data_IF_918507632303
#
_entry.id   IF_918507632303
#
_cell.length_a   1.000
_cell.length_b   1.000
_cell.length_c   1.000
_cell.angle_alpha   90.00
_cell.angle_beta   90.00
_cell.angle_gamma   90.00
#
_symmetry.space_group_name_H-M   'P 1'
#
loop_
_entity.id
_entity.type
_entity.pdbx_description
1 polymer ?
#
# COMPACT_ATOMS: atom_id res chain seq x y z
N UNK A 1 5.25 -21.09 -11.57
CA UNK A 1 4.39 -20.07 -12.34
C UNK A 1 3.60 -19.34 -11.49
N UNK A 2 2.98 -18.21 -11.75
CA UNK A 2 1.92 -18.01 -11.08
C UNK A 2 0.52 -18.05 -11.70
N UNK A 3 -0.31 -18.72 -11.33
CA UNK A 3 -1.90 -18.91 -11.93
C UNK A 3 -2.49 -18.27 -11.19
N UNK A 4 -2.73 -18.99 -9.84
CA UNK A 4 -3.67 -18.29 -8.45
C UNK A 4 -3.15 -17.02 -7.64
N UNK A 5 -3.93 -15.82 -7.80
CA UNK A 5 -3.76 -15.21 -6.78
C UNK A 5 -4.55 -15.21 -6.03
N UNK A 6 -4.16 -14.71 -4.86
CA UNK A 6 -5.37 -14.30 -3.45
C UNK A 6 -4.94 -13.01 -3.06
N UNK A 7 -5.60 -12.11 -3.16
CA UNK A 7 -5.65 -10.73 -2.84
C UNK A 7 -6.51 -10.44 -1.03
N UNK A 8 -5.53 -10.17 -0.18
CA UNK A 8 -6.40 -10.05 1.04
C UNK A 8 -6.83 -9.01 0.99
N UNK A 9 -7.64 -8.58 1.21
CA UNK A 9 -8.19 -6.61 1.20
C UNK A 9 -8.64 -6.72 -0.45
N UNK A 10 -9.79 -6.71 -0.70
CA UNK A 10 -10.67 -5.89 -2.02
C UNK A 10 -11.04 -4.49 -1.40
N UNK A 11 -9.78 -3.59 -1.13
CA UNK A 11 -10.63 -2.38 -0.83
C UNK A 11 -10.09 -1.43 -2.34
N UNK A 12 -9.42 -0.12 -1.88
CA UNK A 12 -9.58 0.81 -2.47
C UNK A 12 -8.24 0.50 -3.79
N UNK A 13 -7.31 -0.12 -3.45
CA UNK A 13 -6.45 -0.80 -4.44
C UNK A 13 -6.52 -2.16 -4.23
N UNK A 14 -6.99 -3.16 -4.00
CA UNK A 14 -7.48 -4.48 -4.21
C UNK A 14 -8.38 -5.07 -4.84
N UNK A 15 -9.07 -3.92 -5.02
CA UNK A 15 -10.61 -4.29 -6.08
C UNK A 15 -9.93 -3.71 -7.57
N UNK A 16 -9.48 -3.07 -7.82
CA UNK A 16 -9.26 -3.02 -9.43
C UNK A 16 -7.92 -3.65 -9.28
N UNK A 17 -6.53 -3.29 -8.41
CA UNK A 17 -5.63 -4.55 -8.55
C UNK A 17 -6.37 -5.85 -9.19
N UNK A 18 -7.31 -6.52 -8.49
CA UNK A 18 -7.61 -7.60 -8.82
C UNK A 18 -8.58 -7.52 -9.94
N UNK A 19 -9.36 -6.76 -10.59
CA UNK A 19 -9.88 -6.60 -12.02
C UNK A 19 -8.90 -6.42 -13.06
N UNK A 20 -7.43 -5.63 -12.56
CA UNK A 20 -6.48 -5.58 -13.63
C UNK A 20 -5.98 -7.23 -13.92
N UNK A 21 -5.89 -7.67 -12.88
CA UNK A 21 -4.98 -9.09 -12.89
C UNK A 21 -5.98 -10.32 -13.66
N UNK A 22 -7.29 -10.09 -12.93
CA UNK A 22 -8.20 -11.23 -13.82
C UNK A 22 -8.60 -11.24 -15.40
N UNK A 23 -8.17 -9.74 -15.89
CA UNK A 23 -8.42 -9.23 -17.34
C UNK A 23 -6.93 -10.25 -18.07
N UNK A 24 -6.28 -9.60 -17.05
CA UNK A 24 -4.56 -10.41 -17.60
C UNK A 24 -4.65 -12.02 -17.88
N UNK A 25 -5.59 -12.72 -17.89
CA UNK A 25 -5.67 -14.49 -17.55
C UNK A 25 -5.24 -14.96 -15.86
N UNK A 26 -5.14 -14.30 -14.83
CA UNK A 26 -5.10 -14.96 -13.71
C UNK A 26 -6.27 -15.73 -12.96
N UNK A 27 -6.11 -16.23 -12.48
CA UNK A 27 -7.42 -16.73 -11.54
C UNK A 27 -6.89 -15.98 -10.04
N UNK A 28 -8.23 -15.08 -9.90
CA UNK A 28 -8.42 -14.07 -8.94
C UNK A 28 -9.32 -14.05 -7.62
N UNK A 29 -8.83 -14.65 -6.55
CA UNK A 29 -9.56 -14.62 -5.10
C UNK A 29 -9.32 -13.26 -4.81
N UNK A 30 -10.09 -13.09 -4.31
CA UNK A 30 -10.50 -11.30 -3.36
C UNK A 30 -10.74 -11.44 -2.17
N UNK A 31 -10.54 -10.97 -1.30
CA UNK A 31 -11.20 -10.97 0.44
C UNK A 31 -11.92 -9.76 0.53
N UNK A 32 -12.81 -9.71 1.65
CA UNK A 32 -13.63 -8.36 2.18
C UNK A 32 -13.84 -8.85 3.82
N UNK A 33 -13.72 -8.40 4.22
CA UNK A 33 -14.88 -8.25 6.04
C UNK A 33 -16.36 -7.55 6.09
N UNK A 34 -16.44 -7.42 4.54
CA UNK A 34 -17.86 -7.17 4.70
C UNK A 34 -19.05 -7.86 3.43
N UNK A 35 -19.74 -8.29 4.15
CA UNK A 35 -20.98 -9.45 3.12
C UNK A 35 -21.21 -8.57 2.06
N UNK A 36 -21.74 -7.48 2.08
CA UNK A 36 -22.72 -6.97 0.67
C UNK A 36 -21.23 -6.31 -0.50
N UNK A 37 -20.03 -6.38 -0.09
CA UNK A 37 -18.97 -6.32 -1.30
C UNK A 37 -19.08 -7.67 -2.41
N UNK A 38 -19.44 -8.59 -1.89
CA UNK A 38 -19.22 -9.57 -2.46
C UNK A 38 -19.42 -9.34 -3.87
N UNK A 39 -20.67 -9.26 -3.70
CA UNK A 39 -21.23 -8.80 -5.36
C UNK A 39 -20.30 -8.31 -6.35
N UNK A 40 -20.13 -7.37 -5.69
CA UNK A 40 -18.88 -6.16 -6.67
C UNK A 40 -17.34 -6.40 -6.94
N UNK A 41 -17.43 -7.75 -5.85
CA UNK A 41 -15.98 -8.49 -6.22
C UNK A 41 -16.15 -8.99 -7.27
N UNK A 42 -17.33 -10.24 -7.43
CA UNK A 42 -17.46 -10.75 -8.59
C UNK A 42 -17.83 -10.58 -9.74
N UNK A 43 -18.59 -9.34 -9.70
CA UNK A 43 -18.57 -8.75 -11.07
C UNK A 43 -17.33 -8.26 -11.84
N UNK A 44 -15.97 -7.92 -10.77
CA UNK A 44 -15.16 -7.67 -11.19
C UNK A 44 -13.86 -8.88 -12.04
N UNK A 45 -14.62 -10.05 -12.30
CA UNK A 45 -14.29 -11.52 -12.46
C UNK A 45 -13.05 -11.73 -11.61
N UNK A 46 -13.40 -11.74 -10.12
CA UNK A 46 -12.50 -11.87 -9.17
C UNK A 46 -13.45 -13.20 -7.97
N UNK A 47 -12.88 -14.10 -7.76
CA UNK A 47 -13.20 -14.67 -6.62
C UNK A 47 -14.14 -14.37 -5.21
N UNK A 48 -14.84 -14.26 -4.94
CA UNK A 48 -15.08 -13.14 -3.93
C UNK A 48 -15.28 -14.19 -2.46
N UNK A 49 -13.97 -13.82 -1.59
CA UNK A 49 -14.15 -14.28 -0.20
C UNK A 49 -14.70 -13.80 1.03
N UNK A 50 -15.05 -14.04 1.94
CA UNK A 50 -15.12 -13.31 3.42
C UNK A 50 -14.42 -13.73 4.22
N UNK A 51 -13.27 -12.67 4.59
CA UNK A 51 -12.47 -13.60 5.16
C UNK A 51 -11.99 -11.78 6.36
N UNK A 52 -11.63 -12.49 7.83
CA UNK A 52 -11.37 -11.55 8.49
C UNK A 52 -10.06 -12.01 9.27
N UNK A 53 -9.22 -10.95 9.71
CA UNK A 53 -7.94 -11.37 10.33
C UNK A 53 -8.03 -10.74 12.03
N UNK A 54 -7.51 -11.52 12.71
CA UNK A 54 -7.38 -11.27 14.48
C UNK A 54 -6.33 -12.02 14.61
N UNK A 55 -6.41 -12.31 15.50
CA UNK A 55 -5.52 -13.23 16.54
C UNK A 55 -5.31 -14.87 15.61
N UNK A 56 -6.27 -14.95 14.95
CA UNK A 56 -6.45 -16.27 13.98
C UNK A 56 -7.10 -15.44 12.92
N UNK A 57 -7.11 -16.21 11.67
CA UNK A 57 -7.68 -15.85 10.41
C UNK A 57 -8.79 -16.94 10.32
N UNK A 58 -10.04 -16.04 10.37
CA UNK A 58 -11.56 -16.55 10.37
C UNK A 58 -12.00 -16.55 9.14
N UNK A 59 -13.34 -16.81 8.45
CA UNK A 59 -14.09 -16.92 7.39
C UNK A 59 -14.40 -18.00 6.45
N UNK A 60 -15.82 -18.42 5.77
CA UNK A 60 -15.79 -19.56 4.99
C UNK A 60 -15.32 -19.74 4.20
N UNK A 61 -14.73 -21.11 3.96
CA UNK A 61 -13.35 -21.54 2.49
C UNK A 61 -12.51 -21.04 3.11
N UNK A 62 -12.05 -20.33 4.15
CA UNK A 62 -10.25 -19.89 4.56
C UNK A 62 -9.33 -20.68 3.83
N UNK A 63 -9.86 -22.29 3.81
CA UNK A 63 -8.43 -22.81 3.32
C UNK A 63 -8.55 -22.58 1.43
N UNK A 64 -9.52 -22.82 0.95
CA UNK A 64 -9.92 -22.11 -0.64
C UNK A 64 -9.27 -21.07 -0.59
N UNK A 65 -9.34 -19.84 0.11
CA UNK A 65 -8.60 -18.51 -0.32
C UNK A 65 -7.08 -18.82 -0.23
N UNK A 66 -6.74 -19.49 0.95
CA UNK A 66 -4.89 -19.44 1.45
C UNK A 66 -4.47 -20.58 -0.23
N UNK A 67 -5.31 -21.20 -0.88
CA UNK A 67 -5.03 -22.28 -1.58
C UNK A 67 -4.52 -21.37 -3.20
N UNK A 68 -3.44 -20.94 -3.13
CA UNK A 68 -3.08 -19.76 -4.26
C UNK A 68 -1.29 -20.08 -4.30
N UNK A 69 -0.60 -19.60 -5.62
CA UNK A 69 0.72 -19.87 -5.97
C UNK A 69 1.36 -18.24 -5.16
N UNK A 70 0.49 -16.95 -5.28
CA UNK A 70 0.91 -15.47 -4.62
C UNK A 70 -0.28 -15.10 -3.52
N UNK A 71 0.01 -14.99 -2.74
CA UNK A 71 -0.91 -14.22 -1.47
C UNK A 71 -0.56 -12.49 -1.64
N UNK A 72 -1.43 -11.83 -2.13
CA UNK A 72 -1.02 -9.98 -2.02
C UNK A 72 -1.55 -9.37 -0.88
N UNK A 73 -1.10 -9.64 0.15
CA UNK A 73 -1.42 -9.05 1.26
C UNK A 73 -1.74 -7.25 1.81
N UNK A 74 -2.82 -6.57 1.09
CA UNK A 74 -3.33 -5.37 1.40
C UNK A 74 -4.52 -5.45 1.98
N UNK A 75 -4.37 -5.75 3.61
CA UNK A 75 -5.11 -4.77 4.76
C UNK A 75 -4.27 -4.30 5.47
N UNK A 76 -4.47 -2.65 5.62
CA UNK A 76 -4.24 -1.91 6.44
C UNK A 76 -4.26 -1.96 7.78
N UNK A 77 -3.13 -1.44 8.45
CA UNK A 77 -2.85 -1.35 10.00
C UNK A 77 -3.78 -0.63 10.87
N UNK A 78 -4.82 -1.29 10.87
CA UNK A 78 -6.19 -1.03 11.62
C UNK A 78 -7.03 -0.15 10.74
N UNK A 79 -8.41 0.57 11.95
CA UNK A 79 -8.95 1.54 11.07
C UNK A 79 -8.17 3.10 12.09
N UNK A 80 -7.98 4.40 11.74
CA UNK A 80 -7.12 5.23 11.49
C UNK A 80 -7.11 5.61 12.80
N UNK A 81 -7.76 4.76 14.13
CA UNK A 81 -7.42 5.64 15.64
C UNK A 81 -7.89 4.28 16.26
N UNK A 82 -7.09 2.99 15.71
CA UNK A 82 -6.52 1.79 17.08
C UNK A 82 -5.49 2.24 18.04
N UNK A 83 -5.67 2.27 19.01
CA UNK A 83 -4.11 2.31 19.70
C UNK A 83 -3.98 1.43 20.02
N UNK A 84 -3.67 0.36 19.72
CA UNK A 84 -3.38 -1.05 19.94
C UNK A 84 -2.90 -1.22 18.58
N UNK A 85 -2.60 -0.49 17.41
CA UNK A 85 -2.29 -0.84 15.96
C UNK A 85 -0.65 -1.76 16.14
N UNK A 86 0.36 -0.77 16.97
CA UNK A 86 1.92 -1.67 17.24
C UNK A 86 2.19 -2.82 17.43
N UNK A 87 0.66 -3.23 18.18
CA UNK A 87 1.14 -4.77 18.66
C UNK A 87 0.15 -5.57 17.41
N UNK A 88 -1.48 -4.91 17.71
CA UNK A 88 -2.27 -5.64 17.06
C UNK A 88 -1.96 -6.13 15.67
N UNK A 89 -1.74 -5.47 14.75
CA UNK A 89 -1.02 -5.51 12.88
C UNK A 89 -0.04 -6.55 13.06
N UNK A 90 1.16 -6.05 13.51
CA UNK A 90 1.88 -7.75 13.47
C UNK A 90 1.34 -8.84 13.88
N UNK A 91 0.43 -8.84 15.00
CA UNK A 91 -0.36 -10.41 15.25
C UNK A 91 -1.12 -10.84 14.17
N UNK A 92 -1.68 -9.68 13.67
CA UNK A 92 -2.31 -10.42 12.50
C UNK A 92 -1.46 -10.43 11.58
N UNK A 93 -0.39 -10.44 11.14
CA UNK A 93 0.21 -10.82 9.93
C UNK A 93 0.97 -12.29 9.93
N UNK A 94 1.34 -12.07 11.62
CA UNK A 94 2.03 -13.41 12.15
C UNK A 94 0.94 -14.70 11.78
N UNK A 95 -0.23 -14.45 12.29
CA UNK A 95 -1.57 -15.31 12.03
C UNK A 95 -1.37 -15.48 10.74
N UNK A 96 -1.83 -14.62 9.76
CA UNK A 96 -1.68 -14.83 8.35
C UNK A 96 -0.25 -15.73 7.83
N UNK A 97 1.04 -15.84 8.50
CA UNK A 97 1.83 -16.56 7.87
C UNK A 97 2.24 -17.87 8.68
N UNK A 98 1.43 -18.09 9.93
CA UNK A 98 1.38 -19.39 10.50
C UNK A 98 0.08 -20.28 9.90
N UNK A 99 -1.22 -19.48 9.32
CA UNK A 99 -1.83 -20.04 8.24
C UNK A 99 -1.30 -20.62 7.31
N UNK A 100 -0.28 -19.89 6.71
CA UNK A 100 -0.21 -20.10 5.26
C UNK A 100 1.70 -21.08 5.28
N UNK A 101 2.14 -21.25 6.84
CA UNK A 101 3.63 -21.68 6.64
C UNK A 101 3.88 -22.87 5.74
N UNK A 102 2.90 -23.92 5.36
CA UNK A 102 2.74 -25.44 5.18
C UNK A 102 1.65 -25.31 3.81
N UNK A 103 1.18 -24.00 3.69
CA UNK A 103 -0.04 -23.93 2.05
C UNK A 103 0.58 -24.08 0.93
N UNK A 104 0.02 -23.50 -0.25
CA UNK A 104 0.68 -23.33 -1.48
C UNK A 104 1.03 -22.13 -1.95
N UNK A 105 1.02 -21.22 -0.87
CA UNK A 105 1.57 -19.79 -1.18
C UNK A 105 3.20 -19.88 -1.29
N UNK A 106 3.62 -19.43 -2.34
CA UNK A 106 5.35 -19.88 -2.73
C UNK A 106 5.39 -18.09 -2.30
N UNK A 107 4.80 -17.05 -2.98
CA UNK A 107 5.56 -16.14 -2.94
C UNK A 107 3.96 -14.83 -2.42
N UNK A 108 4.82 -13.71 -1.58
CA UNK A 108 4.02 -12.94 -0.58
C UNK A 108 4.28 -11.84 -1.62
N UNK A 109 3.18 -10.82 -1.78
CA UNK A 109 3.20 -9.11 -2.05
C UNK A 109 2.82 -8.77 -0.78
N UNK A 110 3.31 -8.02 0.33
CA UNK A 110 3.21 -6.77 1.37
C UNK A 110 2.71 -5.69 0.90
N UNK A 111 1.80 -5.05 0.67
CA UNK A 111 1.40 -3.41 0.57
C UNK A 111 1.98 -2.31 2.01
N UNK A 112 3.44 -1.97 2.04
CA UNK A 112 3.79 -1.14 3.15
C UNK A 112 3.77 -0.04 2.97
N UNK A 113 4.30 0.82 3.27
CA UNK A 113 4.28 2.36 3.28
C UNK A 113 5.46 2.66 3.50
N UNK A 114 5.98 4.11 2.98
CA UNK A 114 7.07 5.01 3.32
C UNK A 114 7.13 5.82 4.41
N UNK A 115 5.98 5.27 5.45
CA UNK A 115 5.54 5.67 6.33
C UNK A 115 6.99 5.35 7.27
N UNK A 116 7.71 3.72 6.93
CA UNK A 116 8.60 3.75 7.88
C UNK A 116 9.77 4.64 8.30
N UNK A 117 10.16 5.32 7.27
CA UNK A 117 11.28 6.02 7.53
C UNK A 117 11.14 7.19 8.14
N UNK A 118 12.10 7.73 8.73
CA UNK A 118 12.38 9.07 9.71
C UNK A 118 11.92 10.41 8.70
N UNK A 119 11.75 11.38 9.17
CA UNK A 119 11.43 12.44 8.62
C UNK A 119 13.04 13.46 8.90
N UNK A 120 14.03 13.56 8.33
CA UNK A 120 15.30 13.66 8.15
C UNK A 120 16.11 14.72 7.10
N UNK A 121 15.19 15.68 6.60
CA UNK A 121 15.25 16.47 5.50
C UNK A 121 16.38 15.98 4.45
N UNK A 122 16.61 14.96 4.04
CA UNK A 122 17.02 14.38 2.95
C UNK A 122 16.27 13.10 2.45
N UNK A 123 16.49 13.21 0.84
CA UNK A 123 16.32 12.19 0.25
C UNK A 123 16.96 10.61 1.06
N UNK A 124 15.65 9.75 1.12
CA UNK A 124 15.77 8.53 1.02
C UNK A 124 15.93 7.47 0.44
N UNK A 125 16.01 5.90 0.77
CA UNK A 125 16.16 5.07 -0.83
C UNK A 125 16.00 3.49 0.49
N UNK A 126 15.77 2.56 0.00
CA UNK A 126 15.17 1.50 0.52
C UNK A 126 16.71 0.80 1.41
N UNK A 127 17.73 1.38 1.14
CA UNK A 127 19.35 1.31 1.86
C UNK A 127 18.82 1.88 3.55
N UNK A 128 18.62 2.69 3.51
CA UNK A 128 18.72 3.82 4.63
C UNK A 128 18.03 2.97 5.56
N UNK A 129 18.13 3.76 7.01
CA UNK A 129 17.50 3.23 7.77
C UNK A 129 16.35 3.79 8.59
N UNK A 130 15.30 2.79 8.91
CA UNK A 130 14.09 2.68 9.47
C UNK A 130 13.76 3.81 10.94
N UNK A 131 13.06 4.70 10.67
CA UNK A 131 13.02 5.77 12.16
C UNK A 131 11.53 6.13 12.10
N UNK A 132 10.90 5.51 12.35
CA UNK A 132 8.97 5.69 12.20
C UNK A 132 8.39 6.31 13.16
N UNK A 133 7.73 7.43 13.09
CA UNK A 133 7.44 8.34 13.93
C UNK A 133 6.01 8.00 14.59
N UNK A 134 5.17 7.00 14.18
CA UNK A 134 3.90 6.41 14.31
C UNK A 134 4.16 5.11 14.81
N UNK A 135 2.81 5.31 15.57
CA UNK A 135 2.74 3.92 15.72
C UNK A 135 2.35 2.41 15.00
N UNK A 136 1.75 3.09 13.96
CA UNK A 136 1.36 1.93 12.61
C UNK A 136 2.44 1.98 11.52
N UNK A 137 3.54 2.83 11.92
CA UNK A 137 5.19 2.51 10.76
C UNK A 137 5.54 1.81 11.75
N UNK A 138 5.72 1.99 12.84
CA UNK A 138 6.80 0.95 14.19
C UNK A 138 6.17 -0.45 13.46
N UNK A 139 5.09 -0.81 14.06
CA UNK A 139 3.77 -2.06 13.13
C UNK A 139 5.05 -2.38 12.10
N UNK A 140 4.68 -1.47 10.85
CA UNK A 140 5.04 -1.75 9.47
C UNK A 140 6.52 -2.55 9.90
N UNK A 141 7.42 -1.47 10.22
CA UNK A 141 9.04 -2.16 10.47
C UNK A 141 8.84 -3.02 11.57
N UNK A 142 8.36 -3.67 12.17
CA UNK A 142 7.97 -5.17 12.93
C UNK A 142 8.09 -6.38 11.58
N UNK A 143 6.89 -5.76 10.98
CA UNK A 143 6.60 -6.72 9.59
C UNK A 143 7.16 -6.93 9.35
N UNK A 144 8.30 -5.68 8.13
CA UNK A 144 8.73 -5.45 7.56
C UNK A 144 9.95 -6.51 7.74
N UNK A 145 10.91 -6.29 9.38
CA UNK A 145 11.73 -7.38 9.86
C UNK A 145 11.73 -8.86 9.76
N UNK A 146 9.98 -9.08 10.05
CA UNK A 146 10.00 -10.47 10.48
C UNK A 146 9.21 -11.34 9.00
N UNK A 147 9.00 -10.66 8.26
CA UNK A 147 8.90 -11.41 6.82
C UNK A 147 10.06 -11.10 5.95
N UNK A 148 11.26 -10.36 6.50
CA UNK A 148 12.54 -10.23 5.71
C UNK A 148 13.60 -11.92 6.35
N UNK A 149 13.03 -12.22 7.36
CA UNK A 149 13.58 -13.27 7.90
C UNK A 149 13.03 -14.52 7.68
N UNK A 150 11.63 -14.87 6.68
CA UNK A 150 11.13 -16.10 6.13
C UNK A 150 11.78 -16.31 5.22
N UNK A 151 11.70 -17.52 4.97
CA UNK A 151 12.73 -18.47 3.66
C UNK A 151 11.49 -18.83 2.88
N UNK A 152 10.19 -19.21 3.46
CA UNK A 152 8.76 -19.27 2.82
C UNK A 152 7.96 -18.54 3.04
N UNK A 153 6.56 -18.04 2.64
CA UNK A 153 6.66 -17.59 1.29
C UNK A 153 8.06 -16.45 1.04
N UNK A 154 8.37 -16.94 -0.29
CA UNK A 154 9.71 -15.82 -0.27
C UNK A 154 8.49 -14.22 -0.70
N UNK A 155 9.16 -13.34 -0.05
CA UNK A 155 8.80 -11.87 0.30
C UNK A 155 8.85 -11.11 -0.62
N UNK A 156 8.01 -10.30 -1.53
CA UNK A 156 8.55 -8.70 -2.01
C UNK A 156 7.37 -7.84 -1.22
N UNK A 157 8.28 -6.52 -1.08
CA UNK A 157 7.52 -5.53 0.44
C UNK A 157 7.53 -4.19 -0.77
N UNK A 158 6.35 -3.57 -1.19
CA UNK A 158 6.22 -2.38 -1.65
C UNK A 158 6.15 -1.51 -0.50
N UNK A 159 6.97 -0.19 -0.41
CA UNK A 159 6.43 0.68 0.52
C UNK A 159 6.13 2.07 -0.19
N UNK A 160 4.53 1.73 -0.20
CA UNK A 160 3.90 2.77 -0.86
C UNK A 160 3.99 4.55 -0.59
N UNK A 161 3.93 5.59 -0.96
CA UNK A 161 3.65 6.93 -0.51
C UNK A 161 2.33 6.94 -1.15
N UNK A 162 2.15 8.11 -0.41
CA UNK A 162 0.49 8.78 0.00
C UNK A 162 -0.58 8.08 -1.49
N UNK A 163 -1.15 7.18 -0.93
CA UNK A 163 -2.01 6.43 -2.24
C UNK A 163 -2.84 8.01 -2.63
N UNK A 164 -3.18 7.90 -3.58
CA UNK A 164 -4.23 8.66 -4.52
C UNK A 164 -4.86 8.49 -5.95
N UNK A 165 -5.72 8.85 -6.30
CA UNK A 165 -6.73 8.36 -7.37
C UNK A 165 -7.74 7.66 -7.36
N UNK A 166 -8.45 7.85 -8.43
CA UNK A 166 -9.99 6.98 -8.79
C UNK A 166 -10.47 7.99 -7.72
N UNK A 167 -11.25 6.93 -6.46
CA UNK A 167 -12.51 7.72 -5.87
C UNK A 167 -11.90 8.20 -4.73
N UNK A 168 -10.36 8.39 -4.30
CA UNK A 168 -10.05 8.90 -3.15
C UNK A 168 -9.22 10.69 -3.42
N UNK A 169 -10.12 11.07 -3.29
CA UNK A 169 -10.28 12.67 -3.16
C UNK A 169 -9.40 13.38 -2.55
N UNK A 170 -7.91 13.78 -2.86
CA UNK A 170 -6.94 14.21 -1.96
C UNK A 170 -7.26 15.54 -1.82
N UNK A 171 -7.77 16.09 -2.24
CA UNK A 171 -8.21 17.72 -1.43
C UNK A 171 -9.15 17.83 -0.29
N UNK A 172 -9.91 16.27 -0.55
CA UNK A 172 -10.63 16.45 0.97
C UNK A 172 -10.15 16.42 2.23
N UNK A 173 -8.78 15.60 1.99
CA UNK A 173 -7.84 15.71 3.40
C UNK A 173 -7.45 16.85 3.96
N UNK A 174 -7.24 18.10 3.56
CA UNK A 174 -6.91 19.02 4.49
C UNK A 174 -7.78 20.21 3.96
N UNK A 175 -9.39 19.89 3.11
CA UNK A 175 -10.44 21.26 2.88
C UNK A 175 -10.60 21.75 3.67
N UNK A 176 -10.60 23.04 4.36
CA UNK A 176 -11.40 23.85 5.00
C UNK A 176 -9.96 24.03 6.10
N UNK A 177 -9.39 23.43 6.41
CA UNK A 177 -8.35 23.36 7.48
C UNK A 177 -7.68 24.48 7.77
N UNK A 178 -7.49 25.35 8.41
CA UNK A 178 -6.57 26.90 8.75
C UNK A 178 -5.54 25.81 9.99
N UNK A 179 -4.71 26.46 9.60
CA UNK A 179 -2.92 26.74 10.84
C UNK A 179 -2.19 25.35 10.37
N UNK A 180 -2.51 24.94 9.06
CA UNK A 180 -2.05 23.55 8.35
C UNK A 180 -0.44 23.99 8.64
N UNK A 181 0.37 23.13 9.61
CA UNK A 181 1.64 23.40 9.42
C UNK A 181 2.41 22.35 8.17
N UNK A 182 3.79 23.09 8.00
CA UNK A 182 4.42 22.00 7.26
C UNK A 182 4.06 21.72 5.88
N UNK A 183 3.82 23.18 5.65
CA UNK A 183 3.38 23.58 3.79
C UNK A 183 4.44 23.49 2.89
N UNK A 184 5.09 23.63 3.45
CA UNK A 184 6.91 24.08 2.50
C UNK A 184 7.26 21.71 2.51
N UNK A 185 6.79 21.29 3.16
CA UNK A 185 7.26 20.02 3.04
C UNK A 185 6.94 19.39 1.63
N UNK A 186 7.68 18.32 1.42
CA UNK A 186 7.45 17.75 -0.17
C UNK A 186 6.63 16.42 0.36
N UNK A 187 5.52 16.18 -0.48
CA UNK A 187 4.83 14.98 -0.57
C UNK A 187 5.51 14.01 -1.27
N UNK A 188 5.12 12.75 -1.35
CA UNK A 188 5.45 11.38 -1.56
C UNK A 188 4.28 10.25 -1.55
N UNK A 189 3.97 10.91 -2.85
CA UNK A 189 2.53 10.31 -3.30
C UNK A 189 2.64 9.33 -4.53
N UNK A 190 1.58 8.82 -4.87
CA UNK A 190 1.66 7.96 -5.74
C UNK A 190 0.26 7.31 -6.24
N UNK A 191 -0.08 7.57 -7.87
CA UNK A 191 -1.49 6.98 -8.22
C UNK A 191 -1.57 5.70 -8.71
N UNK A 192 -2.98 5.30 -8.33
CA UNK A 192 -3.64 4.31 -8.41
C UNK A 192 -2.98 3.24 -9.47
N UNK A 193 -3.17 3.89 -10.51
CA UNK A 193 -2.43 3.26 -11.97
C UNK A 193 -1.41 2.58 -11.71
N UNK A 194 -0.44 3.76 -10.87
CA UNK A 194 0.98 3.05 -10.73
C UNK A 194 1.56 2.32 -9.79
N UNK A 195 0.41 1.91 -8.79
CA UNK A 195 0.28 0.81 -7.85
C UNK A 195 0.11 -0.18 -8.40
N UNK A 196 -0.88 -0.17 -8.80
CA UNK A 196 -1.45 -1.38 -10.05
C UNK A 196 -0.07 -1.75 -11.13
N UNK A 197 0.48 -0.98 -11.60
CA UNK A 197 1.58 -1.47 -12.72
C UNK A 197 2.64 -1.87 -11.84
N UNK A 198 3.41 -1.29 -11.36
CA UNK A 198 3.98 -1.63 -9.92
C UNK A 198 4.02 -3.06 -9.65
N UNK A 199 2.86 -3.31 -9.01
CA UNK A 199 2.35 -4.77 -8.43
C UNK A 199 2.15 -6.09 -9.47
N UNK A 200 1.80 -5.45 -11.13
CA UNK A 200 1.88 -6.31 -12.46
C UNK A 200 3.24 -6.31 -12.67
N UNK A 201 4.04 -5.37 -12.62
CA UNK A 201 6.18 -5.83 -13.19
C UNK A 201 6.29 -6.49 -11.87
N UNK A 202 6.40 -6.29 -10.99
CA UNK A 202 6.45 -7.50 -9.53
C UNK A 202 6.52 -8.92 -9.84
N UNK A 203 5.20 -9.09 -10.50
CA UNK A 203 4.63 -10.64 -10.74
C UNK A 203 5.08 -11.26 -12.29
N UNK A 204 5.32 -9.52 -13.11
CA UNK A 204 5.44 -10.90 -14.42
C UNK A 204 6.84 -10.91 -14.68
N UNK A 205 7.92 -9.89 -14.04
CA UNK A 205 9.42 -10.08 -14.06
C UNK A 205 10.02 -11.33 -12.53
N UNK A 206 9.10 -11.73 -11.77
CA UNK A 206 9.30 -12.70 -10.82
C UNK A 206 10.25 -11.94 -10.08
N UNK A 207 9.95 -10.48 -9.57
CA UNK A 207 11.23 -9.99 -8.70
C UNK A 207 10.85 -9.86 -7.07
N UNK A 208 10.98 -11.48 -6.48
CA UNK A 208 10.38 -11.69 -5.77
C UNK A 208 11.84 -11.08 -4.31
N UNK A 209 11.85 -11.20 -3.11
CA UNK A 209 12.53 -10.93 -2.14
C UNK A 209 13.55 -9.53 -2.36
N UNK A 210 12.50 -8.62 -2.96
CA UNK A 210 13.07 -7.17 -2.94
C UNK A 210 12.15 -6.28 -2.18
N UNK A 211 12.41 -5.23 -1.56
CA UNK A 211 11.93 -4.38 -1.19
C UNK A 211 12.02 -3.23 -2.08
N UNK A 212 11.04 -1.99 -2.69
CA UNK A 212 10.67 -1.42 -3.75
C UNK A 212 9.70 -0.43 -2.78
N UNK A 213 10.55 1.22 -3.16
CA UNK A 213 9.95 2.47 -2.67
C UNK A 213 8.74 2.64 -3.93
N UNK A 214 7.51 2.83 -3.44
CA UNK A 214 7.12 3.15 -4.60
C UNK A 214 6.20 4.72 -4.51
N UNK A 215 6.45 5.72 -5.07
CA UNK A 215 6.01 6.90 -5.42
C UNK A 215 6.33 7.39 -6.84
N UNK A 216 5.68 8.92 -7.04
CA UNK A 216 5.70 9.51 -8.46
C UNK A 216 7.26 10.12 -8.15
N UNK A 217 8.24 10.12 -9.51
CA UNK A 217 9.39 10.52 -9.37
C UNK A 217 9.34 12.45 -8.71
N UNK A 218 8.01 13.21 -8.77
CA UNK A 218 8.07 14.61 -8.23
C UNK A 218 7.73 14.56 -6.95
N UNK A 219 8.18 15.78 -6.26
CA UNK A 219 7.02 15.72 -4.87
C UNK A 219 7.35 17.48 -4.58
N UNK A 220 5.84 18.07 -5.31
CA UNK A 220 5.78 19.46 -5.08
C UNK A 220 5.05 19.17 -3.46
N UNK A 221 5.26 20.88 -2.72
CA UNK A 221 5.32 20.62 -1.76
C UNK A 221 3.49 20.52 -1.10
N UNK A 222 3.14 19.69 0.55
CA UNK A 222 2.02 19.55 0.48
C UNK A 222 1.45 20.97 0.69
N UNK A 223 1.37 22.22 0.59
CA UNK A 223 0.49 23.54 0.42
C UNK A 223 0.22 23.61 -1.23
N UNK A 224 1.06 23.08 -2.00
CA UNK A 224 0.77 23.19 -3.43
C UNK A 224 0.13 22.29 -3.94
N UNK A 225 0.22 20.76 -3.34
CA UNK A 225 -0.41 19.79 -4.11
C UNK A 225 -1.85 19.48 -3.33
N UNK A 226 -2.18 19.83 -2.27
CA UNK A 226 -3.19 20.15 -1.41
C UNK A 226 -4.50 21.40 -1.43
N UNK A 227 -3.43 22.57 -1.99
CA UNK A 227 -4.46 23.70 -2.70
C UNK A 227 -4.80 23.36 -3.88
N UNK A 228 -4.57 22.65 -4.96
CA UNK A 228 -4.58 22.58 -6.25
C UNK A 228 -5.48 21.59 -6.22
N UNK A 229 -5.14 20.60 -5.16
CA UNK A 229 -6.30 19.12 -5.25
C UNK A 229 -7.61 19.51 -4.87
N UNK A 230 -7.69 20.38 -3.62
CA UNK A 230 -8.73 21.27 -3.11
C UNK A 230 -9.86 22.05 -4.34
N UNK A 231 -9.10 22.75 -4.93
CA UNK A 231 -9.63 23.73 -5.87
C UNK A 231 -10.24 22.83 -6.95
N UNK A 232 -9.66 22.05 -7.75
CA UNK A 232 -10.37 20.69 -8.73
C UNK A 232 -11.16 20.00 -7.89
N UNK A 233 -11.30 19.62 -7.16
CA UNK A 233 -12.13 18.97 -6.77
C UNK A 233 -13.49 19.59 -5.76
N UNK A 234 -13.16 20.87 -6.32
CA UNK A 234 -14.53 21.93 -5.50
C UNK A 234 -14.82 22.06 -3.78
N UNK A 235 -13.33 22.11 -3.17
CA UNK A 235 -13.27 21.90 -1.79
C UNK A 235 -12.60 23.31 -1.23
N UNK A 236 -13.49 24.16 -0.47
CA UNK A 236 -12.58 25.25 0.10
C UNK A 236 -11.06 24.70 0.32
N UNK A 237 -9.74 25.40 0.27
CA UNK A 237 -8.29 25.50 0.23
C UNK A 237 -8.32 25.42 1.33
N UNK A 238 -6.98 24.47 2.25
CA UNK A 238 -6.34 24.69 3.00
C UNK A 238 -5.87 26.09 3.09
N UNK A 239 -5.79 26.59 4.25
CA UNK A 239 -5.02 27.98 4.57
C UNK A 239 -3.53 27.01 5.48
N UNK A 240 -2.33 27.28 5.19
CA UNK A 240 -0.75 26.59 5.65
C UNK A 240 -0.03 27.81 6.22
N UNK A 241 0.39 27.30 7.65
CA UNK A 241 0.60 28.50 8.61
C UNK A 241 2.52 28.78 8.50
N UNK A 242 2.63 30.23 7.90
CA UNK A 242 3.82 30.46 7.45
C UNK A 242 5.01 29.94 8.25
N UNK A 243 6.54 29.74 8.31
CA UNK A 243 7.57 30.28 8.95
C UNK A 243 7.38 28.42 10.24
N UNK A 244 6.35 27.81 9.98
CA UNK A 244 6.72 26.37 10.69
C UNK A 244 8.16 25.55 10.44
N UNK A 245 8.75 24.73 11.31
CA UNK A 245 9.40 24.01 11.57
C UNK A 245 9.94 23.30 10.22
N UNK A 246 10.50 23.08 9.34
CA UNK A 246 10.53 21.71 8.38
C UNK A 246 10.96 20.58 8.97
N UNK A 247 10.02 19.81 8.46
CA UNK A 247 10.42 18.45 8.64
C UNK A 247 9.80 17.77 7.51
N UNK A 248 10.64 16.85 6.92
CA UNK A 248 10.80 15.96 5.50
C UNK A 248 11.77 14.91 5.27
N UNK A 249 11.05 14.10 4.22
CA UNK A 249 11.85 13.05 3.49
C UNK A 249 11.32 13.35 1.90
N UNK A 250 12.60 13.13 1.25
CA UNK A 250 12.09 12.71 -0.31
C UNK A 250 12.58 11.50 -0.18
N UNK A 251 11.11 10.59 -0.82
CA UNK A 251 11.20 8.71 -1.32
C UNK A 251 12.28 8.72 -2.47
N UNK A 252 13.05 8.20 -2.98
CA UNK A 252 13.55 7.93 -4.19
C UNK A 252 12.72 6.63 -4.10
N UNK A 253 12.14 6.68 -6.07
CA UNK A 253 12.02 5.14 -6.75
C UNK A 253 13.17 5.31 -7.64
N UNK A 254 13.86 5.07 -7.14
CA UNK A 254 15.44 4.70 -8.25
C UNK A 254 15.42 3.09 -8.46
N UNK A 255 15.10 2.69 -7.42
CA UNK A 255 15.42 0.96 -7.32
C UNK A 255 14.04 0.21 -7.85
N UNK A 256 13.35 0.38 -7.60
CA UNK A 256 12.03 0.34 -8.60
C UNK A 256 12.16 0.36 -10.04
N UNK A 257 12.60 2.05 -10.76
CA UNK A 257 12.58 2.04 -12.07
C UNK A 257 13.62 0.95 -12.95
N UNK A 258 14.78 1.18 -11.79
CA UNK A 258 16.08 -0.10 -12.53
C UNK A 258 15.93 -1.57 -12.12
N UNK A 259 15.50 -2.05 -11.32
CA UNK A 259 15.00 -3.41 -11.13
C UNK A 259 13.88 -4.22 -11.69
N UNK A 260 12.66 -3.39 -11.98
CA UNK A 260 11.77 -3.51 -12.95
C UNK A 260 11.48 -2.70 -13.92
N UNK A 261 12.12 -1.86 -14.85
CA UNK A 261 12.60 -1.13 -15.77
C UNK A 261 10.86 -0.29 -16.16
N UNK A 262 10.01 -0.22 -15.01
CA UNK A 262 8.93 0.49 -14.23
C UNK A 262 9.23 2.16 -14.96
N UNK A 263 8.29 2.81 -15.85
CA UNK A 263 8.03 4.02 -16.06
C UNK A 263 6.83 4.05 -15.78
N UNK A 264 6.73 5.58 -14.71
CA UNK A 264 6.02 5.81 -14.11
C UNK A 264 4.76 6.26 -15.02
N UNK A 265 3.43 5.78 -15.01
CA UNK A 265 2.56 7.03 -15.85
C UNK A 265 1.98 8.21 -15.34
N UNK A 266 2.31 8.45 -13.97
CA UNK A 266 2.10 9.17 -13.40
C UNK A 266 3.21 10.36 -12.45
N UNK A 267 4.12 10.27 -13.17
CA UNK A 267 5.30 10.72 -12.45
C UNK A 267 5.42 11.99 -11.54
N UNK A 268 4.41 13.06 -11.88
CA UNK A 268 4.20 14.26 -11.52
C UNK A 268 2.79 14.23 -10.53
N UNK A 269 2.91 14.37 -9.17
CA UNK A 269 1.62 14.44 -8.45
C UNK A 269 0.64 15.68 -8.43
N UNK A 270 0.89 16.60 -9.23
CA UNK A 270 0.18 17.45 -9.58
C UNK A 270 -0.88 17.28 -10.92
N UNK A 271 -0.25 16.27 -11.56
CA UNK A 271 -1.31 15.86 -12.81
C UNK A 271 -2.27 14.56 -12.11
N UNK A 272 -2.45 14.34 -10.93
CA UNK A 272 -3.03 13.06 -10.31
C UNK A 272 -4.38 13.84 -10.26
#
# INVERSE_FOLDING_TARGET
>A
MIRCISILGCGWLGLPLGAALAQKGYEVKGSTTRPEKLEQIREQGIEPYLIRVQEEVEGPEKESFFDADLLILNIPPGGRRNPEVEEQYPQQVKAIMEHIHSGAVQYLLFIGSTSVYGDENREVAEADDLNPATPSARALVVIERYLALLKQPRATILRMGGLVGGNRKAGRFLAGKKEVPNGEAPVNLVHLEDCIGVIGAVIEQSAWGHTFNVCAGLHPTRAEFYTAQAIKQGFEPPAFRAGTKLAYKIVSNEKVKKTLGYEFRHPDPMGF
#
